data_IF_388574233424
#
_entry.id   IF_388574233424
#
_cell.length_a   1.000
_cell.length_b   1.000
_cell.length_c   1.000
_cell.angle_alpha   90.00
_cell.angle_beta   90.00
_cell.angle_gamma   90.00
#
_symmetry.space_group_name_H-M   'P 1'
#
loop_
_entity.id
_entity.type
_entity.pdbx_description
1 polymer ?
#
# COMPACT_ATOMS: atom_id res chain seq x y z
N UNK A 1 35.85 10.90 -26.22
CA UNK A 1 35.32 10.16 -26.59
C UNK A 1 34.72 9.06 -25.59
N UNK A 2 35.64 8.59 -24.85
CA UNK A 2 35.39 7.58 -23.81
C UNK A 2 34.04 8.14 -22.20
N UNK A 3 34.62 9.27 -22.30
CA UNK A 3 33.93 10.28 -21.25
C UNK A 3 32.35 10.03 -21.89
N UNK A 4 31.80 10.12 -23.00
CA UNK A 4 30.59 10.14 -23.28
C UNK A 4 29.69 8.85 -23.66
N UNK A 5 30.65 7.89 -23.91
CA UNK A 5 30.29 6.66 -23.89
C UNK A 5 30.23 5.79 -22.36
N UNK A 6 30.61 6.04 -21.36
CA UNK A 6 30.42 5.75 -19.96
C UNK A 6 29.18 6.57 -19.47
N UNK A 7 29.17 7.97 -19.56
CA UNK A 7 28.36 8.50 -19.30
C UNK A 7 26.94 8.04 -19.94
N UNK A 8 26.52 7.56 -20.91
CA UNK A 8 25.39 7.09 -22.33
C UNK A 8 25.35 5.61 -21.39
N UNK A 9 26.68 4.59 -20.77
CA UNK A 9 25.82 3.31 -19.95
C UNK A 9 24.89 3.91 -18.47
N UNK A 10 25.72 4.68 -17.82
CA UNK A 10 24.96 4.99 -16.64
C UNK A 10 24.02 4.95 -16.92
N UNK A 11 23.36 6.26 -18.13
CA UNK A 11 22.47 7.06 -18.42
C UNK A 11 21.23 5.69 -18.78
N UNK A 12 21.57 4.54 -19.17
CA UNK A 12 20.82 3.46 -19.71
C UNK A 12 20.83 2.62 -18.31
N UNK A 13 21.82 2.35 -17.33
CA UNK A 13 21.75 1.59 -16.56
C UNK A 13 20.57 2.24 -15.39
N UNK A 14 20.68 3.34 -14.79
CA UNK A 14 19.37 4.39 -14.01
C UNK A 14 18.32 4.20 -14.80
N UNK A 15 18.60 4.27 -15.95
CA UNK A 15 17.18 4.05 -16.95
C UNK A 15 15.69 2.73 -16.68
N UNK A 16 17.08 1.60 -16.72
CA UNK A 16 16.72 0.41 -16.30
C UNK A 16 16.43 0.39 -14.98
N UNK A 17 16.87 0.60 -13.96
CA UNK A 17 16.76 0.69 -12.57
C UNK A 17 15.33 1.05 -12.51
N UNK A 18 15.05 2.27 -12.70
CA UNK A 18 14.06 3.48 -12.55
C UNK A 18 12.91 2.54 -12.95
N UNK A 19 12.94 2.20 -14.45
CA UNK A 19 11.68 1.69 -14.84
C UNK A 19 11.11 0.56 -14.25
N UNK A 20 11.87 -0.78 -13.80
CA UNK A 20 11.89 -1.73 -12.82
C UNK A 20 11.14 -1.36 -11.27
N UNK A 21 11.89 -0.26 -11.21
CA UNK A 21 11.37 0.18 -9.68
C UNK A 21 9.71 0.90 -9.39
N UNK A 22 9.65 1.67 -10.67
CA UNK A 22 8.61 2.63 -10.75
C UNK A 22 7.72 1.15 -11.10
N UNK A 23 7.79 0.27 -11.87
CA UNK A 23 6.70 -1.01 -12.13
C UNK A 23 6.66 -1.65 -10.80
N UNK A 24 7.61 -1.54 -9.98
CA UNK A 24 7.73 -2.55 -8.27
C UNK A 24 6.63 -1.84 -7.37
N UNK A 25 6.91 -0.70 -7.60
CA UNK A 25 6.40 0.76 -6.15
C UNK A 25 5.02 0.98 -7.06
N UNK A 26 4.48 0.95 -8.54
CA UNK A 26 3.20 1.03 -8.94
C UNK A 26 2.47 -0.46 -8.66
N UNK A 27 3.21 -1.61 -8.59
CA UNK A 27 2.09 -2.69 -8.65
C UNK A 27 1.49 -2.91 -7.09
N UNK A 28 2.22 -2.58 -6.10
CA UNK A 28 1.78 -2.49 -4.55
C UNK A 28 0.38 -1.74 -4.59
N UNK A 29 0.20 -0.53 -5.34
CA UNK A 29 -0.80 0.34 -5.30
C UNK A 29 -1.87 -0.29 -6.55
N UNK A 30 -1.57 -0.93 -7.75
CA UNK A 30 -2.20 -1.05 -8.75
C UNK A 30 -3.35 -2.24 -7.70
N UNK A 31 -2.10 -3.66 -7.21
CA UNK A 31 -3.25 -4.21 -6.46
C UNK A 31 -2.87 -3.79 -4.99
N UNK A 32 -3.82 -3.34 -4.20
CA UNK A 32 -3.96 -2.40 -3.03
C UNK A 32 -3.73 -2.58 -2.61
N UNK A 33 -2.36 -2.80 -2.19
CA UNK A 33 -1.74 -3.74 -0.93
C UNK A 33 -0.77 -2.91 -0.02
N UNK A 34 0.06 -1.76 -0.89
CA UNK A 34 0.48 -0.82 -0.03
C UNK A 34 -0.23 0.07 1.87
N UNK A 35 -1.63 0.34 1.13
CA UNK A 35 -2.19 0.22 2.54
C UNK A 35 -3.04 -0.38 3.27
N UNK A 36 -3.38 -1.48 2.62
CA UNK A 36 -4.52 -2.16 2.99
C UNK A 36 -4.50 -3.08 4.66
N UNK A 37 -3.80 -3.27 5.30
CA UNK A 37 -3.89 -2.92 6.61
C UNK A 37 -4.25 -1.44 7.28
N UNK A 38 -4.18 -0.73 6.90
CA UNK A 38 -5.29 0.47 7.71
C UNK A 38 -6.70 -0.07 7.62
N UNK A 39 -7.37 -1.18 6.63
CA UNK A 39 -8.29 -1.86 6.12
C UNK A 39 -8.80 -2.59 7.37
N UNK A 40 -7.66 -3.09 8.08
CA UNK A 40 -7.90 -3.93 9.62
C UNK A 40 -9.27 -3.14 10.49
N UNK A 41 -9.88 -4.21 10.75
CA UNK A 41 -10.91 -3.62 12.17
C UNK A 41 -10.37 -2.92 13.21
N UNK A 42 -9.30 -3.45 13.72
CA UNK A 42 -8.44 -2.49 14.70
C UNK A 42 -8.12 -1.24 14.13
N UNK A 43 -7.79 -1.47 13.18
CA UNK A 43 -7.17 0.37 13.00
C UNK A 43 -8.30 1.30 12.56
N UNK A 44 -9.46 0.76 11.97
CA UNK A 44 -10.74 1.58 12.31
C UNK A 44 -11.04 1.94 14.02
N UNK A 45 -10.97 1.59 14.68
CA UNK A 45 -10.93 1.98 16.16
C UNK A 45 -10.07 3.41 16.11
N UNK A 46 -9.01 3.04 15.97
CA UNK A 46 -7.78 4.36 15.83
C UNK A 46 -8.79 5.73 15.65
N UNK A 47 -9.04 6.42 16.47
CA UNK A 47 -9.64 7.86 16.41
C UNK A 47 -8.46 8.69 15.31
N UNK A 48 -9.38 9.86 15.27
CA UNK A 48 -8.84 11.06 14.03
C UNK A 48 -7.59 11.81 15.73
N UNK A 49 -8.19 11.79 16.64
CA UNK A 49 -7.17 12.68 17.97
C UNK A 49 -5.93 11.84 17.91
N UNK A 50 -6.20 10.65 17.83
CA UNK A 50 -4.53 9.75 18.59
C UNK A 50 -4.13 9.07 16.94
N UNK A 51 -4.45 9.26 15.68
CA UNK A 51 -4.01 9.08 14.46
C UNK A 51 -3.03 10.07 14.24
N UNK A 52 -1.43 9.29 14.38
CA UNK A 52 -0.24 10.47 13.51
C UNK A 52 -0.85 10.92 11.88
N UNK A 53 0.36 11.88 11.84
CA UNK A 53 0.11 12.50 10.28
C UNK A 53 0.01 11.66 9.47
N UNK A 54 1.08 10.65 9.35
CA UNK A 54 1.16 9.26 8.32
C UNK A 54 0.19 8.48 8.30
N UNK A 55 -0.08 8.15 9.75
CA UNK A 55 -1.47 7.26 9.87
C UNK A 55 -2.51 7.35 9.09
N UNK A 56 -3.06 9.10 9.40
CA UNK A 56 -4.15 9.75 8.69
C UNK A 56 -3.96 9.24 7.05
N UNK A 57 -2.47 9.92 6.51
CA UNK A 57 -2.18 10.00 5.02
C UNK A 57 -2.50 8.33 4.50
N UNK A 58 -2.45 7.28 5.13
CA UNK A 58 -2.08 5.74 4.80
C UNK A 58 -3.46 5.78 5.04
N UNK A 59 -4.51 5.95 6.08
CA UNK A 59 -5.78 5.77 5.70
C UNK A 59 -6.71 6.38 4.66
N UNK A 60 -6.57 7.61 4.62
CA UNK A 60 -6.86 8.35 3.53
C UNK A 60 -6.79 7.45 2.16
N UNK A 61 -5.36 6.67 2.02
CA UNK A 61 -5.25 6.40 0.57
C UNK A 61 -6.02 5.12 0.30
N UNK A 62 -5.86 4.26 1.60
CA UNK A 62 -6.83 2.72 1.85
C UNK A 62 -7.78 2.84 1.59
N UNK A 63 -8.96 4.19 2.38
CA UNK A 63 -10.09 4.31 1.88
C UNK A 63 -10.77 4.06 0.37
N UNK A 64 -9.83 4.75 -0.49
CA UNK A 64 -10.38 5.26 -1.54
C UNK A 64 -9.45 3.90 -2.60
N UNK A 65 -9.62 2.85 -3.05
CA UNK A 65 -9.56 1.98 -4.05
C UNK A 65 -9.03 2.64 -5.27
N UNK A 66 -9.81 3.39 -6.14
CA UNK A 66 -9.52 4.06 -7.39
C UNK A 66 -8.85 4.90 -7.21
N UNK A 67 -8.33 5.91 -6.34
CA UNK A 67 -7.48 6.91 -6.26
C UNK A 67 -6.19 6.13 -6.22
N UNK A 68 -5.98 4.90 -5.04
CA UNK A 68 -4.85 3.92 -4.54
C UNK A 68 -4.49 3.79 -6.34
N UNK A 69 -5.30 2.71 -6.74
CA UNK A 69 -5.23 1.73 -8.13
C UNK A 69 -4.68 3.23 -9.20
N UNK A 70 -5.15 4.42 -9.38
CA UNK A 70 -4.88 5.29 -10.29
C UNK A 70 -3.69 5.91 -10.04
N UNK A 71 -3.03 5.70 -8.81
CA UNK A 71 -1.98 6.50 -9.09
C UNK A 71 -0.74 5.33 -8.68
N UNK A 72 -1.43 3.87 -8.76
CA UNK A 72 -0.79 3.13 -8.93
C UNK A 72 -0.05 2.84 -10.67
N UNK A 73 -1.12 2.84 -11.19
CA UNK A 73 -1.13 2.72 -12.75
C UNK A 73 -0.45 3.78 -13.28
N UNK A 74 0.11 4.95 -13.14
CA UNK A 74 0.59 6.58 -13.78
C UNK A 74 1.98 6.12 -13.40
N UNK A 75 2.14 5.54 -11.60
CA UNK A 75 3.78 4.79 -11.79
C UNK A 75 4.13 3.70 -12.95
N UNK A 76 3.06 2.48 -12.21
CA UNK A 76 3.29 1.48 -13.78
C UNK A 76 3.63 1.99 -14.99
N UNK A 77 2.75 3.03 -15.60
CA UNK A 77 2.95 3.72 -16.97
C UNK A 77 4.21 3.95 -16.66
N UNK A 78 4.47 5.21 -16.41
CA UNK A 78 6.03 5.53 -15.90
C UNK A 78 7.05 4.86 -16.32
N UNK A 79 7.43 3.57 -15.37
CA UNK A 79 7.97 2.50 -15.95
C UNK A 79 8.46 1.51 -17.05
N UNK A 80 6.87 1.48 -17.21
CA UNK A 80 6.93 1.29 -19.10
C UNK A 80 7.19 1.57 -20.30
N UNK A 81 7.68 3.24 -19.93
CA UNK A 81 7.35 3.95 -21.22
C UNK A 81 8.87 4.31 -21.26
N UNK A 82 9.55 4.11 -20.03
CA UNK A 82 11.05 4.05 -19.42
C UNK A 82 12.14 2.92 -20.64
N UNK A 83 11.15 1.36 -20.87
CA UNK A 83 11.70 0.60 -21.79
C UNK A 83 12.07 0.78 -22.92
N UNK A 84 11.29 1.59 -23.63
CA UNK A 84 11.29 1.64 -25.14
C UNK A 84 12.08 3.55 -25.20
N UNK A 85 13.33 3.07 -25.99
CA UNK A 85 14.07 4.45 -26.29
C UNK A 85 13.37 5.58 -26.56
N UNK A 86 12.24 5.51 -27.33
CA UNK A 86 11.19 6.35 -27.95
C UNK A 86 10.47 7.32 -26.94
N UNK A 87 10.30 6.49 -25.56
CA UNK A 87 9.21 7.28 -25.29
C UNK A 87 9.69 7.22 -23.65
N UNK A 88 11.39 7.52 -23.68
CA UNK A 88 11.98 7.76 -22.49
C UNK A 88 12.16 8.78 -22.17
N UNK A 89 11.41 9.97 -23.01
CA UNK A 89 11.49 11.25 -22.00
C UNK A 89 10.20 11.20 -21.50
N UNK A 90 8.50 11.12 -21.93
CA UNK A 90 7.30 11.06 -21.31
C UNK A 90 7.56 9.88 -20.19
N UNK A 91 8.21 9.31 -20.38
CA UNK A 91 8.06 7.88 -19.19
C UNK A 91 8.90 8.88 -17.92
N UNK A 92 9.95 9.06 -18.41
CA UNK A 92 10.89 10.07 -16.78
C UNK A 92 9.93 11.38 -16.54
N UNK A 93 9.20 12.30 -17.06
CA UNK A 93 8.33 13.28 -16.74
C UNK A 93 7.41 13.00 -16.23
N UNK A 94 6.45 11.27 -16.39
CA UNK A 94 5.39 11.05 -15.23
C UNK A 94 6.30 10.55 -14.53
N UNK A 95 7.06 9.94 -14.00
CA UNK A 95 8.37 9.48 -13.00
C UNK A 95 8.92 10.32 -12.17
N UNK A 96 8.94 11.55 -12.68
CA UNK A 96 9.35 13.06 -12.10
C UNK A 96 7.99 13.75 -11.16
N UNK A 97 7.23 13.57 -12.04
CA UNK A 97 5.58 14.21 -11.28
C UNK A 97 4.98 13.97 -10.00
N UNK A 98 5.08 12.01 -10.31
CA UNK A 98 4.77 11.21 -9.54
C UNK A 98 5.33 11.05 -8.73
N UNK A 99 7.05 11.10 -8.70
CA UNK A 99 8.17 11.32 -7.21
C UNK A 99 7.46 12.01 -6.58
N UNK A 100 7.55 13.59 -7.05
CA UNK A 100 7.44 14.74 -6.64
C UNK A 100 6.47 14.93 -5.68
N UNK A 101 5.13 14.12 -6.01
CA UNK A 101 4.33 14.00 -5.32
C UNK A 101 4.16 13.25 -4.13
N UNK A 102 4.68 11.60 -4.58
CA UNK A 102 5.17 10.98 -3.17
C UNK A 102 6.14 11.61 -2.10
N UNK A 103 7.05 12.10 -2.96
CA UNK A 103 7.95 13.07 -2.03
C UNK A 103 7.38 14.00 -1.05
N UNK A 104 6.91 14.97 -1.42
CA UNK A 104 6.16 16.01 -1.03
C UNK A 104 5.44 15.14 0.33
N UNK A 105 4.55 14.70 -0.19
CA UNK A 105 3.29 13.36 1.11
C UNK A 105 4.21 13.36 2.22
N UNK A 106 5.04 12.51 1.44
CA UNK A 106 6.29 11.69 2.32
C UNK A 106 6.78 12.49 3.73
N UNK A 107 7.18 13.91 2.98
CA UNK A 107 8.11 15.11 4.04
C UNK A 107 7.11 15.65 4.70
N UNK A 108 5.50 15.90 4.02
CA UNK A 108 4.28 16.97 4.68
C UNK A 108 3.72 15.96 5.83
N UNK A 109 3.70 14.56 5.77
CA UNK A 109 2.93 13.91 6.72
C UNK A 109 3.68 12.91 7.34
N UNK A 110 4.66 13.53 7.36
CA UNK A 110 6.20 12.51 8.42
C UNK A 110 6.43 11.28 8.10
N UNK A 111 6.33 10.59 7.23
CA UNK A 111 5.90 9.23 6.66
C UNK A 111 7.84 9.11 6.79
N UNK A 112 8.02 8.40 7.24
CA UNK A 112 9.55 7.34 7.65
C UNK A 112 10.55 7.25 6.42
N UNK A 113 9.72 6.47 5.27
CA UNK A 113 10.50 6.47 3.79
C UNK A 113 10.80 7.13 3.15
N UNK A 114 11.77 8.62 3.59
CA UNK A 114 11.36 9.99 2.67
C UNK A 114 12.40 9.56 1.59
N UNK A 115 13.76 8.79 1.43
CA UNK A 115 14.98 8.52 0.95
C UNK A 115 14.78 7.85 -0.41
N UNK A 116 14.23 6.98 0.02
CA UNK A 116 13.48 6.39 -1.53
C UNK A 116 12.86 6.63 -2.78
N UNK A 117 11.89 7.64 -2.60
CA UNK A 117 11.06 8.29 -3.22
C UNK A 117 11.89 9.46 -3.85
N UNK A 118 12.89 9.97 -3.11
CA UNK A 118 13.65 11.25 -3.41
C UNK A 118 15.06 10.83 -4.25
N UNK A 119 15.66 9.28 -4.23
CA UNK A 119 16.38 9.22 -5.20
C UNK A 119 16.35 8.50 -6.29
N UNK A 120 15.00 8.13 -6.41
CA UNK A 120 14.02 7.36 -7.33
C UNK A 120 14.19 9.10 -8.39
N UNK A 121 13.64 9.98 -7.87
CA UNK A 121 13.11 11.39 -7.94
C UNK A 121 14.50 11.94 -9.01
N UNK A 122 15.69 11.88 -8.02
CA UNK A 122 16.88 11.98 -8.37
C UNK A 122 17.54 11.28 -9.71
N UNK A 123 16.88 9.98 -10.11
CA UNK A 123 17.19 8.79 -10.87
C UNK A 123 16.30 9.46 -12.27
N UNK A 124 15.14 9.70 -12.06
CA UNK A 124 14.41 10.51 -12.99
C UNK A 124 14.51 11.64 -13.38
N UNK A 125 14.90 13.08 -12.87
CA UNK A 125 15.74 13.80 -12.92
C UNK A 125 16.54 13.60 -14.26
N UNK A 126 17.72 13.19 -13.63
CA UNK A 126 18.41 12.71 -14.60
C UNK A 126 18.43 11.73 -15.38
N UNK A 127 17.70 11.27 -15.86
CA UNK A 127 17.24 10.36 -16.92
C UNK A 127 16.28 11.66 -18.23
N UNK A 128 15.46 11.99 -17.64
CA UNK A 128 15.06 13.13 -18.39
C UNK A 128 16.40 14.51 -18.91
N UNK A 129 17.50 14.32 -18.17
CA UNK A 129 17.90 15.52 -18.71
C UNK A 129 18.83 15.75 -19.64
N UNK A 130 18.98 14.76 -20.68
CA UNK A 130 19.20 15.05 -21.77
C UNK A 130 18.06 15.99 -22.78
N UNK A 131 17.04 15.77 -22.01
CA UNK A 131 16.02 16.98 -22.95
C UNK A 131 15.59 18.53 -21.89
N UNK A 132 16.27 18.57 -21.30
CA UNK A 132 15.73 19.58 -20.63
C UNK A 132 15.27 21.05 -21.27
N UNK A 133 16.76 21.36 -22.20
CA UNK A 133 17.48 22.35 -22.99
C UNK A 133 16.35 22.56 -24.07
N UNK A 134 15.30 21.34 -24.24
CA UNK A 134 14.47 20.77 -25.75
C UNK A 134 13.27 21.47 -25.01
N UNK A 135 12.72 21.18 -24.02
CA UNK A 135 11.54 21.62 -23.47
C UNK A 135 11.67 22.75 -22.81
N UNK A 136 12.78 23.38 -22.52
CA UNK A 136 12.65 25.23 -22.19
C UNK A 136 12.43 25.51 -23.42
N UNK A 137 12.98 25.51 -24.70
CA UNK A 137 13.22 25.39 -25.71
C UNK A 137 11.54 25.82 -26.78
N UNK A 138 10.94 24.52 -27.09
CA UNK A 138 9.98 24.39 -27.00
C UNK A 138 8.76 24.81 -26.39
N UNK A 139 8.37 24.69 -24.39
CA UNK A 139 7.48 25.32 -23.75
C UNK A 139 7.60 26.42 -23.80
N UNK A 140 8.65 27.16 -23.25
CA UNK A 140 8.61 28.44 -22.81
C UNK A 140 8.93 29.60 -23.63
N UNK A 141 10.29 28.98 -24.33
CA UNK A 141 10.83 30.00 -25.24
C UNK A 141 9.79 29.82 -26.70
N UNK A 142 8.78 28.98 -26.86
CA UNK A 142 8.11 28.94 -28.20
C UNK A 142 8.88 28.97 -29.48
N UNK A 143 10.12 28.49 -29.63
CA UNK A 143 11.53 28.19 -30.44
C UNK A 143 11.07 26.36 -31.04
N UNK A 144 11.66 25.80 -32.37
CA UNK A 144 11.88 24.79 -32.65
C UNK A 144 12.92 24.34 -31.75
N UNK A 145 12.81 22.80 -31.37
CA UNK A 145 14.47 22.32 -30.98
C UNK A 145 14.99 21.05 -32.27
N UNK A 146 16.30 21.11 -31.91
CA UNK A 146 16.73 19.99 -32.72
C UNK A 146 17.10 18.99 -32.08
N UNK A 147 16.54 17.96 -33.21
CA UNK A 147 16.76 16.28 -33.15
C UNK A 147 17.57 15.84 -32.15
N UNK A 148 17.58 14.83 -31.17
CA UNK A 148 18.74 14.28 -30.27
C UNK A 148 19.67 13.58 -31.54
N UNK A 149 21.09 13.78 -31.39
CA UNK A 149 21.78 13.07 -32.29
C UNK A 149 21.34 11.29 -31.49
N UNK A 150 21.23 11.39 -32.92
CA UNK A 150 21.00 9.21 -32.81
C UNK A 150 22.22 8.25 -32.90
N UNK A 151 22.69 9.20 -31.91
CA UNK A 151 24.02 8.39 -31.76
C UNK A 151 23.88 7.06 -30.61
N UNK A 152 23.91 5.86 -31.61
CA UNK A 152 23.81 4.36 -30.49
C UNK A 152 24.87 4.34 -29.91
N UNK A 153 24.75 4.00 -28.56
CA UNK A 153 25.91 3.22 -27.05
C UNK A 153 26.12 2.00 -28.00
N UNK A 154 25.64 1.41 -28.88
CA UNK A 154 25.34 -0.28 -29.16
C UNK A 154 25.42 -0.23 -30.56
N UNK A 155 26.29 -0.14 -31.54
CA UNK A 155 26.45 0.06 -33.02
C UNK A 155 25.57 -1.24 -33.41
N UNK A 156 26.18 -2.58 -32.95
CA UNK A 156 24.98 -3.54 -33.35
C UNK A 156 23.54 -3.33 -33.30
N UNK A 157 22.61 -3.83 -34.54
CA UNK A 157 20.95 -3.77 -34.12
C UNK A 157 20.71 -5.23 -33.19
N UNK A 158 21.09 -6.30 -33.38
CA UNK A 158 20.44 -7.49 -33.15
C UNK A 158 21.32 -7.10 -31.61
N UNK A 159 22.02 -6.73 -30.92
CA UNK A 159 22.34 -7.05 -29.62
C UNK A 159 21.62 -5.61 -28.98
N UNK A 160 21.40 -4.61 -29.74
CA UNK A 160 20.22 -3.46 -29.27
C UNK A 160 18.57 -4.64 -29.15
N UNK A 161 18.34 -4.87 -29.91
CA UNK A 161 17.15 -5.67 -30.02
C UNK A 161 17.00 -6.67 -29.04
N UNK A 162 17.94 -7.69 -28.92
CA UNK A 162 18.33 -8.48 -27.50
C UNK A 162 18.27 -7.67 -25.92
N UNK A 163 19.23 -5.84 -25.75
CA UNK A 163 19.03 -5.73 -24.78
C UNK A 163 17.67 -5.13 -24.03
N UNK A 164 16.75 -4.62 -25.37
CA UNK A 164 15.29 -4.15 -24.97
C UNK A 164 14.59 -5.27 -24.71
N UNK A 165 14.49 -6.49 -25.39
CA UNK A 165 14.04 -7.67 -25.20
C UNK A 165 14.51 -7.92 -23.72
N UNK A 166 15.48 -8.02 -23.10
CA UNK A 166 16.07 -8.23 -21.70
C UNK A 166 15.49 -7.44 -20.96
N UNK A 167 15.12 -6.03 -20.96
CA UNK A 167 14.67 -5.66 -20.21
C UNK A 167 12.95 -5.77 -20.26
N UNK A 168 12.21 -5.94 -21.31
CA UNK A 168 10.86 -5.91 -21.29
C UNK A 168 10.87 -7.42 -20.33
N UNK A 169 11.55 -8.53 -20.50
CA UNK A 169 11.53 -9.74 -19.97
C UNK A 169 11.96 -9.92 -18.76
N UNK A 170 12.41 -8.90 -17.83
CA UNK A 170 12.87 -8.23 -16.87
C UNK A 170 11.76 -7.29 -15.99
N UNK A 171 10.61 -6.37 -17.06
CA UNK A 171 9.48 -5.53 -16.72
C UNK A 171 8.89 -6.66 -16.21
N UNK A 172 8.49 -7.89 -17.09
CA UNK A 172 7.21 -9.08 -17.29
C UNK A 172 7.83 -9.78 -16.16
N UNK A 173 8.95 -10.34 -15.55
CA UNK A 173 9.11 -10.75 -14.28
C UNK A 173 8.58 -10.32 -13.40
N UNK A 174 8.82 -8.67 -12.80
CA UNK A 174 8.65 -7.71 -11.93
C UNK A 174 7.41 -7.56 -11.66
N UNK A 175 6.69 -7.31 -13.33
CA UNK A 175 5.07 -7.46 -13.25
C UNK A 175 4.47 -8.36 -12.46
N UNK A 176 4.80 -9.75 -12.93
CA UNK A 176 4.04 -10.94 -12.44
C UNK A 176 4.57 -11.48 -11.27
N UNK A 177 5.56 -11.05 -10.60
CA UNK A 177 6.37 -11.49 -9.44
C UNK A 177 5.22 -10.86 -8.49
N UNK A 178 5.48 -9.53 -8.99
CA UNK A 178 4.75 -8.56 -7.39
C UNK A 178 3.21 -8.50 -7.81
N UNK A 179 2.86 -9.08 -9.09
CA UNK A 179 0.91 -9.07 -9.28
C UNK A 179 0.59 -10.55 -8.39
N UNK A 180 1.31 -11.51 -8.26
CA UNK A 180 1.38 -12.79 -7.67
C UNK A 180 1.29 -12.54 -6.22
N UNK A 181 2.13 -11.90 -5.95
CA UNK A 181 2.88 -11.45 -4.42
C UNK A 181 1.33 -10.29 -4.17
N UNK A 182 1.13 -9.65 -4.60
CA UNK A 182 -0.44 -8.56 -4.15
C UNK A 182 -1.56 -9.20 -4.02
N UNK A 183 -1.95 -10.41 -5.25
CA UNK A 183 -2.97 -11.17 -4.77
C UNK A 183 -3.11 -11.76 -3.22
N UNK A 184 -2.12 -12.45 -3.58
CA UNK A 184 -1.38 -13.56 -2.38
C UNK A 184 -1.86 -12.41 -1.17
N UNK A 185 -0.96 -11.20 -0.93
CA UNK A 185 -1.19 -10.48 -0.13
C UNK A 185 -2.41 -9.73 0.49
N UNK A 186 -3.65 -9.91 -0.62
CA UNK A 186 -5.09 -9.12 -0.45
C UNK A 186 -5.62 -10.17 0.04
N UNK A 187 -5.30 -11.15 -0.64
CA UNK A 187 -6.41 -12.17 -0.17
C UNK A 187 -5.89 -12.52 1.55
N UNK A 188 -4.91 -12.50 2.10
CA UNK A 188 -4.78 -12.37 3.38
C UNK A 188 -5.23 -11.48 4.63
N UNK A 189 -5.49 -10.12 3.60
CA UNK A 189 -6.31 -9.19 4.28
C UNK A 189 -7.46 -9.18 4.11
N UNK A 190 -7.73 -9.95 2.85
CA UNK A 190 -9.45 -9.15 2.60
C UNK A 190 -10.21 -10.37 3.31
N UNK A 191 -9.55 -11.69 3.44
CA UNK A 191 -10.25 -13.42 3.67
C UNK A 191 -11.26 -13.28 5.08
N UNK A 192 -12.04 -12.89 5.70
CA UNK A 192 -12.15 -13.66 6.56
C UNK A 192 -12.59 -15.32 7.34
N UNK A 193 -12.05 -15.04 8.13
CA UNK A 193 -11.83 -16.37 8.45
C UNK A 193 -12.73 -17.22 9.18
N UNK A 194 -13.60 -16.31 9.99
CA UNK A 194 -14.83 -16.20 11.17
C UNK A 194 -15.46 -15.07 10.89
N UNK A 195 -17.13 -15.53 11.02
CA UNK A 195 -18.26 -14.54 11.13
C UNK A 195 -18.25 -13.81 12.21
N UNK A 196 -17.28 -13.28 13.39
CA UNK A 196 -16.80 -12.91 14.22
C UNK A 196 -16.01 -12.10 13.96
N UNK A 197 -15.31 -11.60 12.66
CA UNK A 197 -14.42 -10.84 12.59
C UNK A 197 -15.39 -9.54 12.12
N UNK A 198 -14.57 -8.14 12.40
CA UNK A 198 -15.16 -6.92 12.03
C UNK A 198 -15.08 -6.01 13.40
N UNK A 199 -16.11 -4.84 13.46
CA UNK A 199 -16.17 -3.92 14.21
C UNK A 199 -17.41 -4.30 15.40
N UNK A 200 -17.38 -4.32 16.68
CA UNK A 200 -18.34 -4.31 17.08
C UNK A 200 -18.40 -2.91 18.39
N UNK A 201 -20.10 -2.26 18.39
CA UNK A 201 -20.32 -1.61 19.61
C UNK A 201 -20.46 -2.36 20.75
N UNK A 202 -20.10 -1.96 21.99
CA UNK A 202 -20.70 -2.56 23.01
C UNK A 202 -21.95 -1.82 23.51
N UNK A 203 -23.26 -2.85 24.00
CA UNK A 203 -24.34 -2.30 24.02
C UNK A 203 -24.49 -2.51 25.49
N UNK A 204 -23.96 -3.80 26.13
CA UNK A 204 -23.62 -4.22 27.47
C UNK A 204 -22.37 -4.34 27.89
N UNK A 205 -22.12 -3.85 29.02
CA UNK A 205 -20.99 -4.51 29.58
C UNK A 205 -20.87 -4.91 31.29
N UNK A 206 -20.65 -6.05 31.75
CA UNK A 206 -20.96 -6.49 33.35
C UNK A 206 -19.40 -6.79 33.61
N UNK A 207 -18.48 -6.24 34.38
CA UNK A 207 -17.51 -6.87 34.95
C UNK A 207 -16.85 -5.60 36.01
N UNK A 208 -15.80 -6.49 36.63
CA UNK A 208 -15.00 -5.35 37.50
C UNK A 208 -14.24 -4.06 36.91
N UNK A 209 -13.69 -4.67 35.67
CA UNK A 209 -12.61 -3.78 35.19
C UNK A 209 -13.11 -2.26 34.19
N UNK A 210 -12.04 -1.95 33.83
CA UNK A 210 -12.92 -0.64 32.75
C UNK A 210 -13.77 -0.97 32.05
N UNK A 211 -14.53 -0.42 31.73
CA UNK A 211 -15.82 -0.66 30.72
C UNK A 211 -15.25 -0.57 29.51
N UNK A 212 -15.78 -1.73 28.40
CA UNK A 212 -15.77 -1.77 26.81
C UNK A 212 -16.48 -0.68 26.33
N UNK A 213 -15.89 0.04 25.00
CA UNK A 213 -16.49 0.32 23.84
C UNK A 213 -16.73 0.46 22.80
N UNK A 214 -15.73 -0.08 22.25
CA UNK A 214 -15.47 -0.69 21.19
C UNK A 214 -14.92 -1.94 21.21
N UNK A 215 -15.05 -3.14 20.79
CA UNK A 215 -14.32 -4.19 19.89
C UNK A 215 -13.89 -4.60 18.80
N UNK A 216 -12.69 -4.58 18.04
CA UNK A 216 -12.49 -5.31 16.87
C UNK A 216 -12.18 -6.38 17.24
N UNK A 217 -12.49 -7.22 16.14
CA UNK A 217 -12.34 -8.94 16.20
C UNK A 217 -11.23 -8.70 14.69
N UNK A 218 -10.16 -9.59 14.64
CA UNK A 218 -9.64 -9.69 13.27
C UNK A 218 -9.12 -10.83 13.39
N UNK A 219 -10.04 -11.87 11.87
CA UNK A 219 -9.39 -13.55 12.03
C UNK A 219 -9.45 -13.39 10.79
N UNK A 220 -8.14 -12.75 10.16
CA UNK A 220 -7.94 -13.27 8.95
C UNK A 220 -6.28 -14.09 9.00
N UNK A 221 -5.93 -14.45 7.85
CA UNK A 221 -5.05 -15.13 7.29
C UNK A 221 -3.47 -13.98 7.82
N UNK A 222 -3.21 -12.98 7.98
CA UNK A 222 -2.51 -12.06 8.12
C UNK A 222 -2.80 -11.60 9.69
N UNK A 223 -3.91 -11.84 10.46
CA UNK A 223 -4.04 -11.07 11.71
C UNK A 223 -4.92 -11.51 12.30
N UNK A 224 -4.42 -12.36 13.63
CA UNK A 224 -5.81 -12.81 15.07
C UNK A 224 -5.61 -11.93 16.11
N UNK A 225 -6.78 -10.81 15.67
CA UNK A 225 -6.40 -10.57 17.56
C UNK A 225 -7.62 -9.36 17.87
N UNK A 226 -7.99 -9.38 19.17
CA UNK A 226 -8.58 -8.69 19.88
C UNK A 226 -8.20 -7.19 20.05
N UNK A 227 -8.62 -6.34 19.56
CA UNK A 227 -8.24 -4.89 19.87
C UNK A 227 -9.68 -4.55 20.73
N UNK A 228 -9.85 -4.14 22.09
CA UNK A 228 -10.64 -3.46 22.79
C UNK A 228 -10.53 -1.66 23.80
N UNK A 229 -11.49 -1.17 22.75
CA UNK A 229 -11.19 0.15 23.12
C UNK A 229 -12.05 0.16 24.45
N UNK A 230 -11.54 0.75 25.46
CA UNK A 230 -12.19 0.63 26.87
C UNK A 230 -12.37 2.32 27.24
N UNK A 231 -13.36 2.77 27.99
CA UNK A 231 -13.96 3.77 28.90
C UNK A 231 -12.74 4.49 29.81
N UNK A 232 -11.30 4.20 29.95
CA UNK A 232 -10.46 4.43 30.39
C UNK A 232 -9.81 5.29 29.80
N UNK A 233 -9.76 5.07 28.30
CA UNK A 233 -9.30 5.83 27.11
C UNK A 233 -7.95 4.86 26.92
N UNK A 234 -7.49 3.94 27.21
CA UNK A 234 -6.32 3.01 26.59
C UNK A 234 -7.02 2.08 26.04
N UNK A 235 -6.42 1.54 25.47
CA UNK A 235 -6.48 0.01 24.22
C UNK A 235 -6.20 -1.48 24.96
N UNK A 236 -6.76 -2.46 25.05
CA UNK A 236 -6.30 -3.99 25.45
C UNK A 236 -6.19 -4.22 24.04
N UNK A 237 -4.92 -4.91 23.29
CA UNK A 237 -4.85 -5.46 21.96
C UNK A 237 -4.05 -6.66 22.47
N UNK A 238 -4.99 -8.16 22.04
CA UNK A 238 -3.91 -9.22 22.67
C UNK A 238 -3.77 -10.10 20.58
N UNK A 239 -3.62 -10.89 20.75
CA UNK A 239 -3.32 -12.19 20.14
C UNK A 239 -4.69 -12.71 20.47
N UNK A 240 -5.22 -13.58 19.47
CA UNK A 240 -6.75 -13.93 19.48
C UNK A 240 -6.37 -15.82 18.68
N UNK A 241 -7.07 -16.72 19.59
CA UNK A 241 -7.52 -17.83 18.79
C UNK A 241 -8.72 -18.06 18.80
N UNK A 242 -9.17 -18.65 17.59
CA UNK A 242 -10.71 -18.94 17.98
C UNK A 242 -10.67 -20.05 17.76
N UNK A 243 -11.38 -20.76 18.72
CA UNK A 243 -12.25 -22.52 18.92
C UNK A 243 -13.33 -22.69 18.51
N UNK A 244 -13.51 -22.44 17.41
CA UNK A 244 -15.41 -22.92 16.55
C UNK A 244 -15.83 -24.03 17.10
N UNK A 245 -15.06 -25.16 17.68
CA UNK A 245 -15.15 -26.42 18.37
C UNK A 245 -15.89 -26.15 19.75
N UNK A 246 -15.78 -25.38 20.93
CA UNK A 246 -15.65 -25.06 21.88
C UNK A 246 -16.53 -23.58 21.90
N UNK A 247 -16.79 -23.03 21.06
CA UNK A 247 -17.40 -21.41 20.72
C UNK A 247 -16.32 -20.60 22.03
N UNK A 248 -15.11 -20.88 21.58
CA UNK A 248 -14.46 -19.81 22.70
C UNK A 248 -13.21 -18.99 21.86
N UNK A 249 -12.49 -18.01 22.67
CA UNK A 249 -11.75 -16.99 22.47
C UNK A 249 -10.57 -17.07 23.10
N UNK A 250 -9.53 -17.57 23.04
CA UNK A 250 -8.98 -17.59 23.86
C UNK A 250 -7.56 -16.12 23.22
N UNK A 251 -7.63 -15.52 24.92
CA UNK A 251 -6.66 -14.52 25.08
C UNK A 251 -5.45 -14.51 25.55
N UNK A 252 -4.13 -15.38 25.53
CA UNK A 252 -2.91 -16.09 26.26
C UNK A 252 -3.70 -17.00 27.49
N UNK A 253 -3.76 -16.48 28.74
CA UNK A 253 -4.71 -17.29 29.53
C UNK A 253 -6.05 -17.09 30.08
N UNK A 254 -6.33 -15.43 29.18
CA UNK A 254 -8.12 -15.30 29.10
C UNK A 254 -8.74 -16.76 27.82
N UNK A 255 -10.50 -16.74 28.42
CA UNK A 255 -11.07 -17.46 27.78
C UNK A 255 -12.14 -16.61 27.90
N UNK A 256 -13.02 -16.18 26.78
CA UNK A 256 -14.25 -15.86 26.50
C UNK A 256 -15.13 -17.18 26.05
N UNK A 257 -16.15 -17.14 26.29
CA UNK A 257 -16.97 -17.98 25.84
C UNK A 257 -17.89 -17.05 24.65
N UNK A 258 -18.21 -17.60 23.71
CA UNK A 258 -18.87 -16.55 23.03
C UNK A 258 -20.47 -17.11 22.29
N UNK A 259 -21.19 -16.24 21.88
CA UNK A 259 -22.32 -16.97 21.76
C UNK A 259 -23.09 -16.02 20.45
N UNK A 260 -23.36 -16.34 19.07
CA UNK A 260 -24.28 -15.58 18.73
C UNK A 260 -25.34 -15.68 18.03
N UNK A 261 -26.41 -14.84 18.19
CA UNK A 261 -27.60 -15.17 17.63
C UNK A 261 -27.74 -14.85 16.31
N UNK A 262 -27.10 -14.00 16.12
CA UNK A 262 -27.44 -13.70 14.41
C UNK A 262 -25.97 -12.60 14.33
N UNK A 263 -25.69 -12.47 12.70
CA UNK A 263 -25.07 -11.82 12.11
C UNK A 263 -24.11 -10.38 13.07
N UNK A 264 -25.36 -10.30 13.28
CA UNK A 264 -25.20 -8.73 14.19
C UNK A 264 -25.25 -8.68 15.74
N UNK A 265 -25.88 -10.22 16.40
CA UNK A 265 -25.48 -9.61 17.55
C UNK A 265 -24.54 -10.85 18.02
N UNK A 266 -23.81 -10.74 19.17
CA UNK A 266 -22.71 -11.16 19.47
C UNK A 266 -22.56 -11.45 21.41
N UNK A 267 -22.16 -12.32 21.88
CA UNK A 267 -22.15 -12.19 23.27
C UNK A 267 -20.85 -13.03 24.02
N UNK A 268 -20.17 -12.03 24.39
CA UNK A 268 -18.99 -12.62 24.90
C UNK A 268 -19.09 -12.77 26.51
N UNK A 269 -18.41 -13.94 26.88
CA UNK A 269 -18.69 -14.18 28.55
C UNK A 269 -17.44 -15.16 28.99
N UNK A 270 -16.40 -14.65 30.15
CA UNK A 270 -15.54 -15.39 30.79
C UNK A 270 -14.67 -14.50 31.32
N UNK A 271 -13.14 -14.62 31.37
CA UNK A 271 -12.24 -14.25 32.16
C UNK A 271 -11.40 -12.90 31.53
N UNK A 272 -11.13 -12.36 31.63
CA UNK A 272 -10.09 -11.82 30.82
C UNK A 272 -8.85 -10.66 31.98
N UNK A 273 -7.75 -11.49 31.89
CA UNK A 273 -6.80 -11.03 32.87
C UNK A 273 -7.60 -11.00 34.53
N UNK A 274 -7.97 -12.11 35.01
CA UNK A 274 -8.38 -12.40 36.00
C UNK A 274 -9.76 -12.29 36.18
N UNK A 275 -10.04 -11.19 35.45
CA UNK A 275 -11.44 -10.15 35.74
C UNK A 275 -12.65 -10.65 35.18
N UNK A 276 -13.90 -11.58 35.96
CA UNK A 276 -14.84 -11.67 34.93
C UNK A 276 -15.59 -10.92 34.42
N UNK A 277 -15.85 -11.19 32.98
CA UNK A 277 -16.47 -9.89 31.94
C UNK A 277 -17.55 -10.79 31.02
N UNK A 278 -18.94 -10.39 30.87
CA UNK A 278 -19.71 -10.26 30.31
C UNK A 278 -20.14 -9.04 29.51
N UNK A 279 -20.06 -9.19 28.08
CA UNK A 279 -20.42 -7.76 27.18
C UNK A 279 -21.05 -8.94 26.26
N UNK A 280 -22.50 -7.67 25.94
CA UNK A 280 -22.82 -7.95 24.74
C UNK A 280 -22.93 -6.70 23.72
N UNK A 281 -22.21 -7.53 22.31
CA UNK A 281 -21.81 -6.65 21.45
C UNK A 281 -22.94 -6.78 20.13
N UNK A 282 -23.29 -5.28 19.48
CA UNK A 282 -23.76 -5.00 18.06
C UNK A 282 -22.99 -4.93 17.17
N UNK A 283 -22.89 -5.27 15.91
CA UNK A 283 -21.97 -5.44 15.18
C UNK A 283 -22.36 -3.71 14.01
N UNK A 284 -21.20 -3.15 13.81
CA UNK A 284 -21.18 -1.85 13.26
C UNK A 284 -21.33 -2.35 11.53
N UNK A 285 -22.07 -1.52 11.15
CA UNK A 285 -21.61 -1.91 9.61
C UNK A 285 -20.62 -0.92 9.22
N UNK A 286 -20.04 -1.85 8.53
CA UNK A 286 -18.50 -1.26 7.93
C UNK A 286 -19.49 -0.95 6.30
N UNK A 287 -18.71 0.68 5.94
CA UNK A 287 -19.37 0.74 4.65
C UNK A 287 -18.49 -0.06 3.46
N UNK A 288 -17.12 -1.05 4.15
CA UNK A 288 -16.81 -2.08 2.77
C UNK A 288 -17.60 -2.90 3.02
N UNK A 289 -18.67 -3.26 3.87
CA UNK A 289 -19.41 -4.36 3.73
C UNK A 289 -20.35 -4.24 2.69
N UNK A 290 -20.93 -3.01 2.55
CA UNK A 290 -21.77 -2.66 1.13
C UNK A 290 -21.21 -2.02 0.24
N UNK A 291 -19.93 -2.35 -0.01
CA UNK A 291 -19.61 -2.32 -1.43
C UNK A 291 -19.15 -3.51 -1.99
N UNK A 292 -20.53 -3.71 -2.90
CA UNK A 292 -20.64 -4.30 -4.35
C UNK A 292 -19.75 -3.15 -5.03
N UNK A 293 -18.60 -3.63 -5.65
CA UNK A 293 -17.97 -3.17 -6.70
C UNK A 293 -18.55 -3.16 -7.78
N UNK A 294 -19.70 -2.87 -8.59
CA UNK A 294 -19.55 -3.08 -9.93
C UNK A 294 -18.71 -1.76 -10.40
#
# INVERSE_FOLDING_TARGET
MRYRRELGWLHLAVRVVLSLLMIAFGMVKVIPTQFISFTLPGEMLVTLGESSSSGMLWKFMATSTPYTVITGLVEVAGGVLLIFRRTTLLGALVCVVALIQVSILNIAYGVPVVVTPLVMLGMAVLVSAPWWQRLIDVLIRNRDSAKLPEQPLVADVRLRRAGVAAHVVAALIVLTAMGANGFRQYHNYGDRLSPLDGVWAVDEFRGAGPAWVRVAIEVRPVAQRLVVVRAAGDNLDRELLVDDSTSALRLGDSVLAWTQADSTTLRLTGTVDGVYTEVALRRLPLRSDSREFR
#
